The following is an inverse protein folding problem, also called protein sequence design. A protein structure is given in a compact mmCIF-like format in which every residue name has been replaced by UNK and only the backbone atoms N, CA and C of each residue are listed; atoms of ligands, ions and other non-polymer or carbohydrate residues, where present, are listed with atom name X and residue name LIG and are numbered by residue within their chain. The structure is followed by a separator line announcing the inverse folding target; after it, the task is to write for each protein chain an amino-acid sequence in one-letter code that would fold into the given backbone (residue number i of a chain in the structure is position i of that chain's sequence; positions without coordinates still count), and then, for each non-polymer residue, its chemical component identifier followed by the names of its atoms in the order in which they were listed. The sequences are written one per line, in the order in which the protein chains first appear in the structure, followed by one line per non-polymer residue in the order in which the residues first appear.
data_IF_227724445561
#
_entry.id   IF_227724445561
#
_cell.length_a   1.000
_cell.length_b   1.000
_cell.length_c   1.000
_cell.angle_alpha   90.00
_cell.angle_beta   90.00
_cell.angle_gamma   90.00
#
_symmetry.space_group_name_H-M   'P 1'
#
loop_
_entity.id
_entity.type
_entity.pdbx_description
1 polymer ?
#
# COMPACT_ATOMS: atom_id res chain seq x y z
N UNK A 1 -3.66 17.34 0.90
CA UNK A 1 -3.09 16.38 -0.22
C UNK A 1 -1.38 16.59 -0.58
N UNK A 2 -1.07 15.92 -0.96
CA UNK A 2 0.72 15.72 -1.09
C UNK A 2 0.61 16.84 -2.23
N UNK A 3 1.67 17.69 -2.29
CA UNK A 3 2.28 18.99 -3.52
C UNK A 3 2.75 18.25 -4.66
N UNK A 4 2.39 17.90 -5.45
CA UNK A 4 3.35 18.08 -6.81
C UNK A 4 5.07 18.46 -6.92
N UNK A 5 5.95 17.89 -7.26
CA UNK A 5 7.14 18.25 -7.65
C UNK A 5 7.89 18.00 -8.61
N UNK A 6 7.63 19.20 -9.47
CA UNK A 6 8.23 19.34 -10.50
C UNK A 6 9.57 18.98 -11.11
N UNK A 7 9.88 18.12 -11.72
CA UNK A 7 11.54 17.79 -12.02
C UNK A 7 11.88 16.45 -11.19
N UNK A 8 11.01 15.95 -10.40
CA UNK A 8 11.26 14.70 -9.77
C UNK A 8 10.60 13.46 -9.90
N UNK A 9 10.78 12.62 -11.14
CA UNK A 9 10.03 11.85 -11.63
C UNK A 9 9.78 10.79 -10.53
N UNK A 10 9.05 10.20 -10.63
CA UNK A 10 8.64 8.70 -10.00
C UNK A 10 9.87 7.91 -9.63
N UNK A 11 10.24 7.67 -10.79
CA UNK A 11 11.25 6.54 -10.43
C UNK A 11 12.63 6.66 -10.03
N UNK A 12 13.35 8.07 -10.18
CA UNK A 12 14.06 9.13 -9.25
C UNK A 12 13.96 9.01 -8.07
N UNK A 13 12.34 9.40 -8.01
CA UNK A 13 12.33 9.36 -6.30
C UNK A 13 12.46 7.97 -5.23
N UNK A 14 11.80 6.91 -6.17
CA UNK A 14 11.78 6.22 -5.76
C UNK A 14 12.99 5.47 -5.53
N UNK A 15 14.43 5.33 -6.98
CA UNK A 15 15.70 4.99 -6.33
C UNK A 15 16.09 5.91 -5.47
N UNK A 16 16.15 7.05 -5.02
CA UNK A 16 16.60 7.65 -3.84
C UNK A 16 16.13 6.87 -2.60
N UNK A 17 14.92 6.45 -2.31
CA UNK A 17 14.54 6.08 -1.41
C UNK A 17 14.80 4.91 -1.09
N UNK A 18 15.08 3.87 -2.25
CA UNK A 18 15.16 2.51 -1.99
C UNK A 18 16.90 2.34 -1.28
N UNK A 19 17.57 3.42 -2.08
CA UNK A 19 19.15 3.23 -1.93
C UNK A 19 19.12 3.59 -0.24
N UNK A 20 18.69 5.08 -0.05
CA UNK A 20 18.70 5.36 1.68
C UNK A 20 18.55 4.48 2.23
N UNK A 21 17.45 3.49 2.06
CA UNK A 21 16.58 2.59 2.97
C UNK A 21 17.45 1.19 3.45
N UNK A 22 18.06 0.79 1.89
CA UNK A 22 18.93 -0.74 1.78
C UNK A 22 20.29 -0.56 2.09
N UNK A 23 20.45 0.97 1.85
CA UNK A 23 22.15 0.65 2.16
C UNK A 23 23.11 0.50 1.32
N UNK A 24 22.28 0.23 -0.21
CA UNK A 24 22.94 -0.23 -0.74
C UNK A 24 22.61 0.24 -2.12
N UNK A 25 23.39 0.65 -3.12
CA UNK A 25 22.95 1.11 -4.70
C UNK A 25 22.94 0.55 -5.45
N UNK A 26 21.53 0.20 -5.79
CA UNK A 26 21.68 -0.85 -7.04
C UNK A 26 21.79 0.57 -8.31
N UNK A 27 21.94 -0.36 -9.24
CA UNK A 27 22.42 0.80 -10.53
C UNK A 27 21.61 1.30 -11.70
N UNK A 28 21.58 2.22 -11.76
CA UNK A 28 20.29 2.51 -13.02
C UNK A 28 19.61 1.48 -13.57
N UNK A 29 20.04 0.64 -14.17
CA UNK A 29 19.40 -0.84 -15.18
C UNK A 29 18.61 -1.65 -14.26
N UNK A 30 19.79 -1.94 -12.96
CA UNK A 30 18.82 -3.15 -11.77
C UNK A 30 18.13 -2.58 -11.23
N UNK A 31 18.21 -0.96 -11.08
CA UNK A 31 16.51 -0.38 -9.85
C UNK A 31 15.55 -0.08 -11.26
N UNK A 32 16.16 0.06 -12.62
CA UNK A 32 14.55 0.32 -13.28
C UNK A 32 14.15 -0.85 -13.61
N UNK A 33 14.74 -2.07 -13.35
CA UNK A 33 14.21 -3.74 -13.86
C UNK A 33 13.31 -3.93 -12.42
N UNK A 34 13.78 -3.73 -11.49
CA UNK A 34 13.08 -3.99 -9.96
C UNK A 34 11.35 -3.07 -10.18
N UNK A 35 11.70 -1.59 -10.26
CA UNK A 35 10.62 -1.14 -10.98
C UNK A 35 9.72 -1.80 -11.40
N UNK A 36 10.33 -2.19 -12.89
CA UNK A 36 8.90 -2.47 -13.55
C UNK A 36 8.27 -3.98 -13.36
N UNK A 37 9.17 -5.14 -12.81
CA UNK A 37 8.49 -6.24 -12.10
C UNK A 37 7.70 -5.49 -11.33
N UNK A 38 7.68 -4.13 -10.22
CA UNK A 38 6.99 -4.30 -9.00
C UNK A 38 5.31 -3.47 -9.90
N UNK A 39 5.94 -2.52 -10.58
CA UNK A 39 4.65 -1.88 -11.48
C UNK A 39 4.12 -2.39 -12.64
N UNK A 40 4.40 -4.17 -13.49
CA UNK A 40 3.50 -5.18 -13.63
C UNK A 40 2.59 -5.60 -12.57
N UNK A 41 3.24 -5.76 -11.41
CA UNK A 41 2.37 -6.70 -10.41
C UNK A 41 1.10 -5.92 -10.08
N UNK A 42 1.28 -4.25 -9.81
CA UNK A 42 0.37 -3.59 -9.88
C UNK A 42 -0.79 -2.96 -10.82
N UNK A 43 -0.09 -3.63 -12.29
CA UNK A 43 -1.25 -2.80 -13.36
C UNK A 43 -1.10 -1.29 -13.19
N UNK A 44 0.61 -1.18 -12.90
CA UNK A 44 1.17 0.73 -13.24
C UNK A 44 1.45 -0.07 -14.83
N UNK A 45 1.38 1.28 -15.45
CA UNK A 45 1.63 1.50 -16.86
C UNK A 45 3.41 2.09 -16.70
N UNK A 46 3.78 1.52 -17.74
CA UNK A 46 5.50 1.86 -17.57
C UNK A 46 5.78 3.61 -17.50
N UNK A 47 4.95 4.27 -18.39
CA UNK A 47 5.13 5.79 -18.55
C UNK A 47 4.65 6.01 -17.28
N UNK A 48 4.30 5.49 -16.14
CA UNK A 48 3.77 6.30 -14.94
C UNK A 48 5.36 6.46 -14.15
N UNK A 49 6.35 6.02 -14.29
CA UNK A 49 7.66 5.78 -13.93
C UNK A 49 8.31 7.17 -14.38
N UNK A 50 7.70 8.09 -15.50
CA UNK A 50 8.43 9.10 -15.84
C UNK A 50 7.84 10.17 -15.66
N UNK A 51 6.18 10.35 -15.07
CA UNK A 51 5.34 11.43 -14.25
C UNK A 51 6.22 12.38 -13.61
N UNK A 52 6.26 13.32 -13.20
CA UNK A 52 6.35 13.91 -11.76
C UNK A 52 5.52 13.22 -10.33
N UNK A 53 6.16 13.21 -9.20
CA UNK A 53 5.67 12.78 -8.90
C UNK A 53 4.07 13.76 -7.78
N UNK A 54 2.98 13.16 -7.77
CA UNK A 54 1.89 14.05 -7.34
C UNK A 54 1.55 14.61 -8.39
N UNK A 55 2.05 15.00 -9.62
CA UNK A 55 1.32 14.96 -10.87
C UNK A 55 0.29 14.62 -11.56
N UNK A 56 -1.15 15.41 -11.30
CA UNK A 56 -2.45 14.55 -11.82
C UNK A 56 -2.57 13.13 -11.35
N UNK A 57 -2.15 12.48 -10.21
CA UNK A 57 -2.54 11.52 -9.92
C UNK A 57 -4.16 11.04 -9.58
N UNK A 58 -4.92 9.81 -10.67
CA UNK A 58 -6.17 9.57 -9.93
C UNK A 58 -6.30 9.11 -8.70
N UNK A 59 -7.24 8.72 -7.96
CA UNK A 59 -7.21 8.51 -6.71
C UNK A 59 -6.24 6.85 -6.73
N UNK A 60 -7.09 6.02 -7.78
CA UNK A 60 -6.17 4.90 -7.68
C UNK A 60 -5.08 4.83 -7.97
N UNK A 61 -4.78 5.47 -8.91
CA UNK A 61 -2.88 5.92 -9.09
C UNK A 61 -2.08 6.62 -8.05
N UNK A 62 -2.79 7.40 -6.64
CA UNK A 62 -1.69 7.57 -5.60
C UNK A 62 -1.86 6.49 -4.84
N UNK A 63 -2.91 5.37 -4.82
CA UNK A 63 -2.74 3.62 -3.46
C UNK A 63 -2.24 3.39 -4.72
N UNK A 64 -2.35 3.19 -5.77
CA UNK A 64 -0.91 2.30 -6.42
C UNK A 64 0.52 3.13 -6.15
N UNK A 65 0.26 3.74 -5.88
CA UNK A 65 1.79 4.48 -5.94
C UNK A 65 2.50 4.32 -4.31
N UNK A 66 1.43 4.08 -3.35
CA UNK A 66 1.37 4.17 -2.03
C UNK A 66 1.92 2.65 -2.16
N UNK A 67 1.04 1.64 -2.59
CA UNK A 67 1.82 0.36 -2.58
C UNK A 67 3.13 -0.41 -3.15
N UNK A 68 3.53 0.27 -4.34
CA UNK A 68 4.36 0.29 -5.01
C UNK A 68 5.61 1.05 -4.20
N UNK A 69 5.52 1.59 -3.56
CA UNK A 69 6.16 2.16 -2.48
C UNK A 69 6.55 1.22 -1.49
N UNK A 70 5.46 0.21 -0.62
CA UNK A 70 6.14 -0.74 -0.30
C UNK A 70 6.69 -2.00 -1.02
N UNK A 71 6.63 -2.47 -1.95
CA UNK A 71 7.01 -3.44 -2.55
C UNK A 71 8.11 -2.74 -3.03
N UNK A 72 8.86 -1.89 -3.09
CA UNK A 72 9.96 -1.57 -3.84
C UNK A 72 11.29 -1.57 -2.18
N UNK A 73 10.42 -0.20 -1.48
CA UNK A 73 11.37 -0.62 0.15
C UNK A 73 11.19 -1.85 0.71
N UNK A 74 10.18 -2.65 0.83
CA UNK A 74 10.75 -3.96 1.54
C UNK A 74 10.82 -3.66 2.89
N UNK A 75 9.59 -2.94 3.71
CA UNK A 75 10.05 -2.42 4.93
C UNK A 75 9.84 -3.48 6.37
N UNK A 76 10.61 -3.68 7.08
CA UNK A 76 9.63 -4.69 8.37
C UNK A 76 8.79 -4.02 8.76
N UNK A 77 8.11 -3.06 8.64
CA UNK A 77 6.88 -2.93 9.31
C UNK A 77 6.27 -1.65 8.08
N UNK A 78 5.20 -2.03 8.16
CA UNK A 78 4.23 -0.64 7.30
C UNK A 78 3.21 -0.45 7.78
N UNK A 79 2.30 1.11 8.44
CA UNK A 79 0.95 1.11 8.44
C UNK A 79 0.47 1.76 7.23
N UNK A 80 -0.74 1.42 7.06
CA UNK A 80 -1.12 1.45 5.83
C UNK A 80 -2.68 2.42 6.11
N UNK A 81 -2.97 3.55 6.31
CA UNK A 81 -3.68 4.07 6.61
C UNK A 81 -4.88 4.41 5.23
N UNK A 82 -5.93 3.92 5.45
CA UNK A 82 -7.23 4.33 4.26
C UNK A 82 -6.78 3.82 2.92
N UNK A 83 -5.86 2.92 2.87
CA UNK A 83 -5.60 2.30 1.48
C UNK A 83 -6.51 2.27 0.90
N UNK A 84 -7.71 1.52 1.18
CA UNK A 84 -8.91 0.88 0.55
C UNK A 84 -9.75 2.11 0.33
N UNK A 85 -9.72 2.99 0.93
CA UNK A 85 -10.66 4.07 0.18
C UNK A 85 -10.93 4.70 -1.05
N UNK A 86 -12.13 4.91 -1.49
CA UNK A 86 -12.61 5.86 -2.65
C UNK A 86 -11.96 4.30 -4.52
N UNK A 87 -11.84 3.26 -3.96
CA UNK A 87 -10.99 2.35 -4.70
C UNK A 87 -12.19 1.52 -5.27
N UNK A 88 -12.31 1.19 -6.84
CA UNK A 88 -13.47 0.36 -7.28
C UNK A 88 -12.70 -0.84 -6.93
N UNK A 89 -13.52 -2.10 -7.31
CA UNK A 89 -13.23 -3.88 -6.74
C UNK A 89 -11.76 -3.93 -7.59
N UNK A 90 -11.68 -3.58 -8.82
CA UNK A 90 -10.61 -3.91 -9.31
C UNK A 90 -9.02 -3.17 -8.34
N UNK A 91 -9.13 -1.61 -8.29
CA UNK A 91 -8.15 -1.33 -7.87
C UNK A 91 -8.19 -1.59 -6.23
N UNK A 92 -8.93 -2.20 -5.36
CA UNK A 92 -8.96 -2.65 -4.24
C UNK A 92 -8.47 -4.19 -4.37
N UNK A 93 -8.13 -4.94 -5.53
CA UNK A 93 -8.28 -6.58 -5.52
C UNK A 93 -6.47 -6.19 -5.66
N UNK A 94 -5.90 -5.12 -6.64
CA UNK A 94 -4.40 -4.95 -6.87
C UNK A 94 -3.57 -4.52 -5.58
N UNK A 95 -4.29 -3.57 -4.61
CA UNK A 95 -3.89 -3.11 -3.21
C UNK A 95 -3.68 -3.90 -2.50
N UNK A 96 -4.78 -5.05 -2.29
CA UNK A 96 -4.87 -6.25 -1.58
C UNK A 96 -3.87 -7.06 -2.11
N UNK A 97 -3.37 -7.57 -3.24
CA UNK A 97 -2.50 -8.47 -3.97
C UNK A 97 -1.01 -7.81 -3.26
N UNK A 98 -0.87 -6.66 -3.50
CA UNK A 98 0.47 -5.99 -3.24
C UNK A 98 0.78 -6.02 -1.76
N UNK A 99 -0.15 -6.02 -0.50
CA UNK A 99 -0.55 -6.31 0.55
C UNK A 99 0.53 -7.92 0.89
N UNK A 100 -0.67 -8.95 0.55
CA UNK A 100 0.06 -10.21 0.31
C UNK A 100 1.32 -10.02 0.15
N UNK A 101 1.83 -10.13 -0.97
CA UNK A 101 3.02 -10.42 -1.20
C UNK A 101 3.92 -9.43 -0.09
N UNK A 102 3.89 -8.30 0.60
CA UNK A 102 4.58 -7.54 1.31
C UNK A 102 4.42 -8.35 2.79
N UNK A 103 3.20 -9.40 2.92
CA UNK A 103 3.07 -9.91 4.22
C UNK A 103 4.12 -11.05 3.71
N UNK A 104 3.90 -12.11 2.84
CA UNK A 104 5.03 -12.83 2.30
C UNK A 104 6.26 -13.17 2.77
N UNK A 105 6.88 -11.99 2.46
CA UNK A 105 8.45 -11.42 2.30
C UNK A 105 8.04 -11.45 4.43
N UNK A 106 7.57 -11.44 4.66
CA UNK A 106 7.46 -11.30 6.26
C UNK A 106 7.61 -9.57 7.02
N UNK A 107 6.93 -8.98 6.13
CA UNK A 107 6.32 -7.32 6.78
C UNK A 107 5.52 -7.34 7.83
N UNK A 108 5.97 -6.93 8.74
CA UNK A 108 4.66 -7.01 10.00
C UNK A 108 3.56 -5.60 9.51
N UNK A 109 2.08 -5.75 9.32
CA UNK A 109 1.10 -5.00 8.34
C UNK A 109 0.61 -4.16 9.78
N UNK A 110 0.42 -3.06 9.78
CA UNK A 110 -0.74 -2.09 10.34
C UNK A 110 -1.90 -2.14 9.37
N UNK A 111 -2.88 -2.79 9.47
CA UNK A 111 -3.87 -1.58 8.40
C UNK A 111 -5.02 -1.17 9.02
N UNK A 112 -5.16 -0.09 8.82
CA UNK A 112 -6.07 0.88 9.32
C UNK A 112 -6.99 1.21 8.04
N UNK A 113 -8.56 0.38 8.99
CA UNK A 113 -9.50 0.97 7.45
C UNK A 113 -10.85 1.04 8.28
N UNK A 114 -11.66 1.57 7.61
CA UNK A 114 -13.39 1.62 8.19
C UNK A 114 -14.28 0.61 7.07
N UNK A 115 -13.30 -0.33 6.23
CA UNK A 115 -14.58 -0.58 5.69
C UNK A 115 -13.57 -2.11 5.38
N UNK A 116 -14.66 -3.27 5.68
CA UNK A 116 -14.64 -4.82 5.93
C UNK A 116 -14.17 -5.00 4.82
N UNK A 117 -14.31 -4.89 3.56
CA UNK A 117 -13.73 -5.55 1.91
C UNK A 117 -12.80 -5.71 1.98
N UNK A 118 -11.68 -4.88 2.28
CA UNK A 118 -10.06 -4.80 1.68
C UNK A 118 -9.37 -5.93 2.68
N UNK A 119 -10.62 -6.68 4.23
CA UNK A 119 -10.39 -7.63 5.35
C UNK A 119 -10.56 -8.74 4.95
N UNK A 120 -11.35 -8.72 3.80
CA UNK A 120 -11.63 -10.27 2.87
C UNK A 120 -10.44 -10.84 2.15
N UNK A 121 -9.61 -9.87 1.36
CA UNK A 121 -8.68 -9.97 0.31
C UNK A 121 -7.51 -10.14 0.67
N UNK A 122 -7.12 -9.69 2.19
CA UNK A 122 -5.52 -9.64 2.94
C UNK A 122 -5.92 -10.62 4.31
N UNK A 123 -6.91 -11.00 4.57
CA UNK A 123 -7.19 -11.83 5.83
C UNK A 123 -6.03 -11.49 7.31
N UNK A 124 -6.71 -10.71 7.98
CA UNK A 124 -5.64 -10.26 9.07
C UNK A 124 -5.39 -11.52 10.28
N UNK A 125 -3.89 -11.72 10.70
CA UNK A 125 -4.08 -12.48 12.08
C UNK A 125 -4.96 -11.79 13.15
N UNK A 126 -4.66 -10.21 13.27
CA UNK A 126 -5.82 -9.69 14.68
C UNK A 126 -6.32 -8.64 14.09
N UNK A 127 -7.29 -8.04 14.78
CA UNK A 127 -8.25 -7.17 14.38
C UNK A 127 -8.52 -6.65 15.79
N UNK A 128 -8.22 -5.02 15.50
CA UNK A 128 -8.80 -4.24 17.04
C UNK A 128 -9.89 -3.52 16.76
N UNK A 129 -11.39 -3.07 17.27
CA UNK A 129 -11.86 -1.83 17.79
C UNK A 129 -11.71 -0.99 18.21
N UNK A 130 -11.00 0.67 17.19
CA UNK A 130 -11.09 1.87 18.06
C UNK A 130 -12.25 2.74 17.96
N UNK A 131 -12.78 3.06 19.16
CA UNK A 131 -13.75 3.54 19.54
C UNK A 131 -13.24 4.62 20.72
N UNK A 132 -13.40 6.16 20.32
CA UNK A 132 -13.37 7.05 21.00
C UNK A 132 -11.80 6.94 21.58
N UNK A 133 -10.46 7.25 20.83
CA UNK A 133 -9.59 7.00 21.37
C UNK A 133 -9.10 5.62 22.26
N UNK A 134 -9.65 4.68 22.10
CA UNK A 134 -9.14 3.45 22.52
C UNK A 134 -9.59 2.21 22.34
N UNK A 135 -9.18 0.81 22.35
CA UNK A 135 -9.31 -0.25 21.70
C UNK A 135 -10.41 -0.94 22.34
N UNK A 136 -11.36 -1.47 22.30
CA UNK A 136 -12.79 -1.72 23.15
C UNK A 136 -13.06 -2.92 22.81
N UNK A 137 -12.38 -3.82 21.51
CA UNK A 137 -12.36 -5.03 21.19
C UNK A 137 -11.00 -5.19 20.43
N UNK A 138 -10.69 -6.64 20.41
CA UNK A 138 -9.74 -7.41 19.80
C UNK A 138 -9.94 -9.30 19.55
N UNK A 139 -9.55 -9.47 18.38
CA UNK A 139 -10.30 -10.83 18.01
C UNK A 139 -9.03 -11.28 16.64
N UNK A 140 -9.83 -12.09 16.12
CA UNK A 140 -9.52 -12.58 14.95
C UNK A 140 -10.12 -12.07 13.67
N UNK A 141 -10.23 -12.65 12.76
CA UNK A 141 -11.00 -12.18 11.20
C UNK A 141 -12.50 -12.00 11.78
N UNK A 142 -13.07 -12.93 12.34
CA UNK A 142 -14.37 -12.96 12.75
C UNK A 142 -15.03 -12.05 13.64
N UNK A 143 -14.10 -11.04 14.07
CA UNK A 143 -14.23 -9.56 15.07
C UNK A 143 -15.07 -8.87 13.58
N UNK A 144 -13.73 -8.35 12.85
CA UNK A 144 -14.41 -8.00 11.50
C UNK A 144 -15.51 -8.00 10.87
N UNK A 145 -15.90 -9.85 10.60
CA UNK A 145 -17.25 -10.31 10.17
C UNK A 145 -18.22 -10.03 10.75
N UNK A 146 -18.14 -10.11 12.43
CA UNK A 146 -19.35 -10.08 13.24
C UNK A 146 -19.46 -8.03 13.25
N UNK A 147 -18.80 -7.22 13.02
CA UNK A 147 -18.43 -5.94 12.95
C UNK A 147 -19.39 -5.36 11.30
N UNK A 148 -19.36 -6.42 10.37
CA UNK A 148 -20.13 -5.91 9.28
C UNK A 148 -21.57 -6.36 9.49
N UNK A 149 -22.09 -7.18 10.29
CA UNK A 149 -23.45 -7.59 10.46
C UNK A 149 -24.09 -7.37 11.42
N UNK A 150 -23.29 -5.98 12.44
CA UNK A 150 -24.17 -5.94 13.58
C UNK A 150 -23.97 -4.84 13.70
N UNK A 151 -22.72 -4.07 13.24
CA UNK A 151 -22.47 -2.66 13.37
C UNK A 151 -21.22 -2.48 14.48
N UNK A 152 -20.59 -1.22 14.81
CA UNK A 152 -19.96 -1.11 15.61
C UNK A 152 -20.56 -0.74 17.10
N UNK A 153 -21.21 -1.33 17.22
CA UNK A 153 -21.87 -1.04 18.99
C UNK A 153 -21.18 -0.48 20.11
#
# INVERSE_FOLDING_TARGET
HPVAIPGVTVESFLRLAYNESKGTTLDVLGFHKLLLEKMAILHIDVSFARRAINDGFSGGERKRMEILQLLILQPKFAILDETDSGLDVDALSVVASGIRLAREWGCGILLITHFNRILHLVSPDHVHILKNGKITSSGGKELAEHTEKHGYG
#
